data_IF_485865388480
#
_entry.id   IF_485865388480
#
_cell.length_a   1.000
_cell.length_b   1.000
_cell.length_c   1.000
_cell.angle_alpha   90.00
_cell.angle_beta   90.00
_cell.angle_gamma   90.00
#
_symmetry.space_group_name_H-M   'P 1'
#
loop_
_entity.id
_entity.type
_entity.pdbx_description
1 polymer ?
#
# COMPACT_ATOMS: atom_id res chain seq x y z
N UNK A 1 -43.48 -13.51 6.35
CA UNK A 1 -42.35 -12.27 6.31
C UNK A 1 -41.29 -12.98 5.50
N UNK A 2 -40.88 -12.13 4.25
CA UNK A 2 -40.15 -12.96 3.62
C UNK A 2 -38.65 -12.39 4.24
N UNK A 3 -37.28 -13.25 4.30
CA UNK A 3 -36.20 -12.91 5.06
C UNK A 3 -35.84 -11.51 4.05
N UNK A 4 -35.34 -10.76 4.79
CA UNK A 4 -34.58 -9.40 4.01
C UNK A 4 -33.27 -10.08 3.69
N UNK A 5 -32.91 -9.86 2.21
CA UNK A 5 -31.98 -10.02 1.78
C UNK A 5 -31.21 -9.01 1.09
N UNK A 6 -31.45 -7.39 1.49
CA UNK A 6 -30.95 -6.46 1.12
C UNK A 6 -29.91 -5.77 2.08
N UNK A 7 -29.22 -6.63 3.10
CA UNK A 7 -28.63 -6.33 4.05
C UNK A 7 -27.05 -6.60 3.51
N UNK A 8 -26.53 -7.58 2.15
CA UNK A 8 -25.74 -8.52 2.32
C UNK A 8 -24.93 -7.54 0.70
N UNK A 9 -25.72 -6.66 0.20
CA UNK A 9 -25.50 -6.00 -0.85
C UNK A 9 -24.85 -4.50 -0.88
N UNK A 10 -24.73 -4.07 0.08
CA UNK A 10 -23.24 -3.15 0.58
C UNK A 10 -21.77 -3.30 0.48
N UNK A 11 -21.47 -4.31 -0.24
CA UNK A 11 -20.42 -4.66 -0.89
C UNK A 11 -20.24 -3.64 -1.43
N UNK A 12 -19.14 -2.81 -1.07
CA UNK A 12 -18.28 -1.90 -1.43
C UNK A 12 -17.67 -2.36 -2.97
N UNK A 13 -18.44 -2.10 -4.10
CA UNK A 13 -17.62 -2.19 -5.10
C UNK A 13 -16.41 -1.44 -5.68
N UNK A 14 -15.41 -2.08 -5.33
CA UNK A 14 -14.45 -1.19 -5.62
C UNK A 14 -13.92 -1.63 -7.26
N UNK A 15 -13.77 -0.35 -7.84
CA UNK A 15 -13.23 -0.54 -8.96
C UNK A 15 -11.89 -1.31 -8.97
N UNK A 16 -11.76 -2.35 -9.96
CA UNK A 16 -10.50 -3.33 -9.39
C UNK A 16 -8.92 -2.43 -9.10
N UNK A 17 -8.85 -1.54 -9.99
CA UNK A 17 -7.84 -0.60 -10.08
C UNK A 17 -7.73 0.07 -8.82
N UNK A 18 -8.76 0.58 -8.16
CA UNK A 18 -8.78 1.43 -6.70
C UNK A 18 -8.69 0.11 -6.30
N UNK A 19 -9.45 -1.17 -5.98
CA UNK A 19 -8.59 -1.72 -4.99
C UNK A 19 -7.46 -2.08 -4.63
N UNK A 20 -6.74 -2.55 -5.77
CA UNK A 20 -5.26 -3.03 -6.05
C UNK A 20 -4.90 -1.66 -5.48
N UNK A 21 -5.03 -0.64 -5.59
CA UNK A 21 -4.24 0.49 -5.41
C UNK A 21 -4.52 0.74 -3.59
N UNK A 22 -5.66 0.99 -2.92
CA UNK A 22 -5.71 0.59 -1.99
C UNK A 22 -4.92 -0.62 -1.36
N UNK A 23 -4.78 -2.06 -1.31
CA UNK A 23 -4.22 -2.81 -0.99
C UNK A 23 -2.48 -2.79 -1.06
N UNK A 24 -1.93 -2.42 -2.29
CA UNK A 24 -0.51 -2.07 -2.28
C UNK A 24 -0.45 -0.75 -0.96
N UNK A 25 -1.23 0.40 -1.10
CA UNK A 25 -1.00 1.07 0.24
C UNK A 25 -0.99 0.75 1.57
N UNK A 26 -2.07 -0.12 1.81
CA UNK A 26 -2.23 -0.90 2.91
C UNK A 26 -0.85 -1.64 3.08
N UNK A 27 -0.56 -2.31 2.37
CA UNK A 27 0.88 -3.26 2.74
C UNK A 27 2.22 -2.77 2.84
N UNK A 28 2.45 -1.18 2.08
CA UNK A 28 3.35 -0.38 2.09
C UNK A 28 3.42 0.49 3.74
N UNK A 29 2.35 1.13 3.69
CA UNK A 29 2.10 1.78 4.94
C UNK A 29 1.88 1.13 6.34
N UNK A 30 1.21 0.30 5.72
CA UNK A 30 1.45 -1.02 7.01
C UNK A 30 2.64 -1.53 7.72
N UNK A 31 4.10 -0.90 6.80
CA UNK A 31 5.32 -1.51 7.08
C UNK A 31 6.24 -0.16 7.43
N UNK A 32 5.59 0.76 7.54
CA UNK A 32 6.30 2.47 7.96
C UNK A 32 6.05 1.83 9.44
N UNK A 33 6.97 1.95 9.85
CA UNK A 33 7.30 2.29 11.50
C UNK A 33 6.38 3.88 11.96
N UNK A 34 5.41 3.95 12.78
CA UNK A 34 5.05 5.17 13.43
C UNK A 34 4.91 5.14 15.04
N UNK A 35 6.03 6.30 15.09
CA UNK A 35 6.05 6.06 16.89
C UNK A 35 5.01 6.52 17.22
N UNK A 36 4.34 5.43 18.19
CA UNK A 36 2.95 5.53 18.48
C UNK A 36 2.78 4.65 19.85
N UNK A 37 2.70 5.34 21.34
CA UNK A 37 2.39 4.64 22.50
C UNK A 37 1.72 3.63 22.43
N UNK A 38 0.49 3.25 21.88
CA UNK A 38 -0.33 2.14 21.86
C UNK A 38 0.05 1.06 20.57
N UNK A 39 1.09 1.33 20.23
CA UNK A 39 1.42 0.02 18.43
C UNK A 39 0.95 0.44 17.54
N UNK A 40 1.12 0.02 16.55
CA UNK A 40 0.70 0.82 14.46
C UNK A 40 -0.18 1.30 14.39
N UNK A 41 -0.73 2.21 13.69
CA UNK A 41 -1.83 3.08 13.56
C UNK A 41 -1.78 2.88 12.04
N UNK A 42 -2.71 2.59 10.87
CA UNK A 42 -2.66 2.71 10.02
C UNK A 42 -2.41 4.29 9.21
N UNK A 43 -1.64 4.20 8.34
CA UNK A 43 -1.08 4.73 7.19
C UNK A 43 -2.22 6.03 7.05
N UNK A 44 -1.72 7.33 6.82
CA UNK A 44 -2.59 8.22 6.17
C UNK A 44 -3.34 8.14 4.80
N UNK A 45 -2.88 7.05 3.97
CA UNK A 45 -3.25 7.10 2.52
C UNK A 45 -4.51 5.50 2.73
N UNK A 46 -4.43 4.91 3.42
CA UNK A 46 -4.64 3.51 4.08
C UNK A 46 -6.75 3.75 3.98
N UNK A 47 -7.34 3.14 3.22
CA UNK A 47 -8.99 2.83 3.79
C UNK A 47 -9.25 2.96 4.49
N UNK A 48 -10.35 3.59 5.30
CA UNK A 48 -11.13 3.49 6.47
C UNK A 48 -11.46 1.87 6.82
N UNK A 49 -11.12 1.57 8.04
CA UNK A 49 -11.13 0.02 8.52
C UNK A 49 -12.31 -0.15 8.71
N UNK A 50 -13.61 0.70 8.71
CA UNK A 50 -14.95 0.85 8.72
C UNK A 50 -15.88 1.71 8.09
N UNK A 51 -16.67 1.44 7.45
CA UNK A 51 -17.55 2.14 6.06
C UNK A 51 -18.30 3.07 6.58
N UNK A 52 -18.71 2.40 7.99
CA UNK A 52 -19.76 3.59 8.92
C UNK A 52 -18.94 4.72 9.75
N UNK A 53 -17.72 4.85 9.34
CA UNK A 53 -17.24 6.36 10.10
C UNK A 53 -17.40 6.95 9.46
N UNK A 54 -17.30 8.48 9.53
CA UNK A 54 -17.37 9.49 8.51
C UNK A 54 -15.45 10.28 8.60
N UNK A 55 -15.26 10.09 7.23
CA UNK A 55 -14.06 10.58 6.73
C UNK A 55 -13.67 11.61 7.66
N UNK A 56 -13.41 11.00 8.79
CA UNK A 56 -12.42 11.99 9.90
C UNK A 56 -11.38 12.61 9.03
N UNK A 57 -11.05 14.10 8.57
CA UNK A 57 -10.02 14.24 7.31
C UNK A 57 -9.62 13.69 6.41
N UNK A 58 -9.90 13.84 5.32
CA UNK A 58 -9.29 12.92 4.42
C UNK A 58 -7.88 14.16 4.58
N UNK A 59 -6.77 12.68 4.49
CA UNK A 59 -5.63 13.38 4.11
C UNK A 59 -5.43 13.96 3.18
N UNK A 60 -4.68 15.66 3.30
CA UNK A 60 -4.58 16.63 2.15
C UNK A 60 -2.85 16.52 1.91
N UNK A 61 -3.09 15.08 0.84
CA UNK A 61 -1.37 14.94 0.51
C UNK A 61 -0.15 16.30 0.38
N UNK A 62 0.71 16.15 0.75
CA UNK A 62 2.08 17.12 0.37
C UNK A 62 3.08 16.74 0.16
N UNK A 63 3.30 17.51 -1.13
CA UNK A 63 5.01 16.70 -1.55
C UNK A 63 5.99 16.98 -0.66
N UNK A 64 5.92 17.83 0.23
CA UNK A 64 6.44 17.72 1.65
C UNK A 64 6.87 16.84 2.61
N UNK A 65 6.22 15.61 2.31
CA UNK A 65 6.02 14.87 3.20
C UNK A 65 6.37 13.03 2.65
N UNK A 66 7.53 12.31 2.91
CA UNK A 66 7.58 11.61 2.30
C UNK A 66 6.46 10.22 2.06
N UNK A 67 5.38 10.06 3.13
CA UNK A 67 5.06 8.92 3.03
C UNK A 67 3.80 9.61 1.45
N UNK A 68 3.36 10.71 1.60
CA UNK A 68 3.04 11.12 0.62
C UNK A 68 3.23 11.16 -0.83
N UNK A 69 4.71 11.40 -1.00
CA UNK A 69 5.44 11.11 -2.31
C UNK A 69 5.61 9.48 -2.29
N UNK A 70 5.51 8.62 -1.36
CA UNK A 70 5.56 7.25 -1.69
C UNK A 70 3.89 7.04 -1.88
N UNK A 71 3.28 7.09 -1.36
CA UNK A 71 1.78 6.47 -1.45
C UNK A 71 1.44 7.17 -2.87
N UNK A 72 2.05 8.32 -3.49
CA UNK A 72 1.58 8.82 -4.75
C UNK A 72 2.54 8.19 -5.80
N UNK A 73 3.90 8.03 -5.74
CA UNK A 73 4.69 6.62 -6.35
C UNK A 73 4.15 5.69 -6.28
N UNK A 74 4.02 4.81 -5.02
CA UNK A 74 2.94 3.50 -5.25
C UNK A 74 1.63 3.40 -6.16
N UNK A 75 0.83 4.36 -5.91
CA UNK A 75 -0.33 4.76 -7.15
C UNK A 75 -0.18 4.95 -8.21
N UNK A 76 1.00 4.78 -8.95
CA UNK A 76 1.33 5.60 -9.97
C UNK A 76 1.57 4.52 -11.02
N UNK A 77 2.53 3.32 -9.94
CA UNK A 77 2.68 1.99 -10.48
C UNK A 77 1.91 0.99 -10.48
N UNK A 78 1.07 1.25 -9.80
CA UNK A 78 0.23 0.11 -9.07
C UNK A 78 -1.05 0.03 -10.67
N UNK A 79 -1.23 1.31 -10.81
CA UNK A 79 -1.83 2.02 -11.95
C UNK A 79 -1.63 1.76 -13.75
N UNK A 80 -0.18 1.66 -13.33
CA UNK A 80 0.46 1.49 -14.53
C UNK A 80 0.33 -0.13 -15.16
N UNK A 81 0.52 -0.95 -14.28
CA UNK A 81 0.52 -2.12 -14.20
C UNK A 81 -0.22 -2.94 -14.67
N UNK A 82 -1.64 -2.39 -13.79
CA UNK A 82 -3.01 -2.88 -14.07
C UNK A 82 -3.40 -2.28 -15.62
N UNK A 83 -3.12 -1.24 -15.75
CA UNK A 83 -3.35 -0.78 -17.11
C UNK A 83 -2.55 -1.41 -18.25
N UNK A 84 -1.34 -2.31 -18.08
CA UNK A 84 -0.60 -3.27 -18.84
C UNK A 84 -0.65 -4.43 -18.31
N UNK A 85 -1.87 -5.08 -17.36
CA UNK A 85 -2.45 -6.47 -17.46
C UNK A 85 -1.09 -7.19 -17.06
N UNK A 86 -0.45 -6.49 -16.56
CA UNK A 86 1.00 -6.98 -15.69
C UNK A 86 0.80 -7.34 -13.86
N UNK A 87 0.86 -8.59 -13.14
CA UNK A 87 1.04 -8.95 -12.38
C UNK A 87 1.77 -7.96 -11.55
N UNK A 88 0.88 -7.52 -10.40
CA UNK A 88 1.49 -6.33 -9.26
C UNK A 88 2.68 -7.40 -8.34
N UNK A 89 3.86 -6.87 -7.97
CA UNK A 89 4.51 -8.01 -6.77
C UNK A 89 5.04 -6.95 -5.75
N UNK A 90 4.58 -7.30 -4.67
CA UNK A 90 5.33 -6.07 -3.63
C UNK A 90 5.85 -6.99 -2.38
N UNK A 91 7.39 -6.74 -2.50
CA UNK A 91 8.44 -7.47 -1.44
C UNK A 91 8.69 -6.54 -0.40
N UNK A 92 8.38 -7.25 1.00
CA UNK A 92 8.86 -6.65 2.29
C UNK A 92 10.41 -7.44 2.39
N UNK A 93 11.70 -6.73 2.80
CA UNK A 93 12.16 -7.56 2.82
C UNK A 93 13.29 -6.62 4.32
N UNK A 94 13.59 -7.18 5.08
CA UNK A 94 14.28 -6.75 6.33
C UNK A 94 16.03 -6.74 5.36
N UNK A 95 16.27 -4.77 6.22
CA UNK A 95 17.53 -4.67 5.60
C UNK A 95 18.63 -4.72 6.89
N UNK A 96 19.52 -5.11 6.90
CA UNK A 96 20.38 -5.34 7.97
C UNK A 96 21.01 -4.01 8.79
N UNK A 97 21.26 -3.25 7.68
CA UNK A 97 21.97 -1.76 8.07
C UNK A 97 20.76 -0.63 7.64
N UNK A 98 19.23 -0.56 8.12
CA UNK A 98 18.34 0.50 7.67
C UNK A 98 18.58 1.57 9.08
N UNK A 99 19.49 2.55 8.18
CA UNK A 99 19.15 3.99 8.92
C UNK A 99 17.90 4.67 8.76
N UNK A 100 17.13 4.39 9.82
CA UNK A 100 16.10 5.58 9.82
C UNK A 100 16.49 6.93 9.59
N UNK A 101 16.63 7.46 8.56
CA UNK A 101 17.26 9.00 7.81
C UNK A 101 15.94 9.32 7.56
N UNK A 102 15.19 10.70 8.03
CA UNK A 102 14.12 11.12 7.86
C UNK A 102 14.21 11.42 6.38
N UNK A 103 15.15 11.51 5.63
CA UNK A 103 15.57 10.74 3.80
C UNK A 103 14.86 9.73 3.82
N UNK A 104 13.80 9.70 3.60
CA UNK A 104 13.53 7.81 3.06
C UNK A 104 14.38 7.04 1.58
N UNK A 105 14.32 6.03 1.71
CA UNK A 105 14.97 5.43 0.38
C UNK A 105 14.84 6.02 -0.89
N UNK A 106 16.21 6.77 -1.59
CA UNK A 106 16.10 7.16 -2.22
C UNK A 106 15.95 6.15 -3.69
N UNK A 107 14.82 5.92 -4.27
CA UNK A 107 14.60 4.70 -4.79
C UNK A 107 14.70 5.58 -6.57
N UNK A 108 15.76 6.41 -6.28
CA UNK A 108 15.93 7.23 -7.68
C UNK A 108 16.32 5.94 -9.01
N UNK A 109 15.78 4.80 -9.22
CA UNK A 109 16.22 4.63 -10.95
C UNK A 109 17.89 4.22 -10.89
N UNK A 110 18.36 3.83 -10.36
CA UNK A 110 19.37 3.20 -10.75
C UNK A 110 19.89 1.68 -10.08
N UNK A 111 19.41 0.50 -10.96
CA UNK A 111 19.58 -0.89 -10.00
C UNK A 111 20.68 -1.49 -9.67
N UNK A 112 21.68 -1.40 -10.10
CA UNK A 112 23.20 -1.34 -9.12
C UNK A 112 23.40 -0.20 -7.92
N UNK A 113 22.41 0.52 -7.47
CA UNK A 113 22.04 1.06 -6.22
C UNK A 113 21.25 0.32 -5.19
N UNK A 114 20.34 -0.69 -5.04
CA UNK A 114 19.41 -1.37 -4.41
C UNK A 114 20.43 -1.79 -3.00
N UNK A 115 19.63 -1.02 -2.23
CA UNK A 115 20.38 -1.22 -1.13
C UNK A 115 19.98 -2.15 -0.54
N UNK A 116 18.25 -3.10 -1.12
CA UNK A 116 18.70 -4.62 -0.57
C UNK A 116 19.58 -5.71 -1.36
N UNK A 117 20.17 -5.51 -2.85
CA UNK A 117 20.96 -6.38 -3.31
C UNK A 117 22.34 -5.60 -2.59
N UNK A 118 22.71 -4.87 -1.94
CA UNK A 118 24.21 -4.36 -1.36
C UNK A 118 24.17 -5.23 -0.13
N UNK A 119 23.40 -5.07 0.63
CA UNK A 119 22.93 -5.57 2.22
C UNK A 119 22.73 -6.72 2.37
N UNK A 120 22.48 -7.76 1.66
CA UNK A 120 22.22 -9.17 1.85
C UNK A 120 20.85 -9.36 2.89
N UNK A 121 20.08 -8.64 1.75
CA UNK A 121 18.42 -8.15 2.69
C UNK A 121 17.63 -9.57 2.25
N UNK A 122 17.19 -9.77 3.68
CA UNK A 122 16.06 -11.06 3.94
C UNK A 122 14.63 -10.89 3.31
N UNK A 123 14.68 -11.16 2.39
CA UNK A 123 13.12 -11.49 1.91
C UNK A 123 12.02 -11.87 3.03
N UNK A 124 11.05 -11.31 3.77
CA UNK A 124 9.89 -10.93 4.49
C UNK A 124 8.94 -11.62 4.17
N UNK A 125 8.36 -11.41 2.74
CA UNK A 125 7.00 -11.45 2.11
C UNK A 125 6.66 -11.39 0.52
N UNK A 126 6.27 -11.80 0.37
CA UNK A 126 6.03 -11.61 -0.77
C UNK A 126 4.39 -11.40 -1.44
N UNK A 127 4.21 -10.62 -1.83
CA UNK A 127 2.55 -10.34 -2.33
C UNK A 127 2.55 -10.69 -3.83
N UNK A 128 1.43 -11.67 -3.96
CA UNK A 128 1.28 -11.56 -5.99
C UNK A 128 -0.05 -11.04 -5.96
N UNK A 129 -0.21 -10.09 -6.72
CA UNK A 129 -1.95 -9.51 -7.11
C UNK A 129 -1.73 -9.81 -8.30
N UNK A 130 -2.40 -10.71 -9.11
CA UNK A 130 -2.91 -11.07 -10.17
C UNK A 130 -4.56 -11.54 -10.05
N UNK A 131 -5.26 -10.50 -11.53
CA UNK A 131 -6.43 -11.00 -11.69
C UNK A 131 -6.87 -12.50 -12.65
N UNK A 132 -7.48 -13.24 -11.42
CA UNK A 132 -7.75 -14.34 -11.57
C UNK A 132 -8.99 -14.50 -12.89
N UNK A 133 -8.49 -15.05 -13.84
CA UNK A 133 -10.31 -14.87 -14.60
C UNK A 133 -11.34 -15.86 -14.07
N UNK A 134 -12.51 -15.10 -13.89
CA UNK A 134 -13.81 -15.90 -14.11
C UNK A 134 -14.12 -17.25 -14.34
N UNK A 135 -14.22 -18.45 -14.07
CA UNK A 135 -14.41 -19.85 -14.26
C UNK A 135 -16.10 -20.05 -14.92
#
# INVERSE_FOLDING_TARGET
MKPDRDTLDEYFEYEAEEFLVNLALLITEGRTPEYSIKGRTEGFHCPPAQSSQPTTSKHECSDRLAQCRQARHTRSEVALLWKKNIPIMIEVMLLPDCCYSDEGPTTEGNDLNDPAIKQDALLLERWILEPVPRQ
#
